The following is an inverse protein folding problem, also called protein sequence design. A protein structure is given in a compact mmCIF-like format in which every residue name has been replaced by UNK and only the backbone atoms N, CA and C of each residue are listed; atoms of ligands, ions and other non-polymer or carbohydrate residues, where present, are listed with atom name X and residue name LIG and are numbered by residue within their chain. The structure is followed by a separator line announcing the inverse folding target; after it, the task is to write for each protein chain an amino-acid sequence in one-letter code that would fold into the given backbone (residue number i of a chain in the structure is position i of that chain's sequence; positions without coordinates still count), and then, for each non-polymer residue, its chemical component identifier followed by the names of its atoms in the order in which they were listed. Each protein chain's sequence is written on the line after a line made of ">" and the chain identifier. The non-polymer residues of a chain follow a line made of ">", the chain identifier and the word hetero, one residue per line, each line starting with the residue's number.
data_IF_538412498117
#
_entry.id   IF_538412498117
#
_cell.length_a   1.000
_cell.length_b   1.000
_cell.length_c   1.000
_cell.angle_alpha   90.00
_cell.angle_beta   90.00
_cell.angle_gamma   90.00
#
_symmetry.space_group_name_H-M   'P 1'
#
loop_
_entity.id
_entity.type
_entity.pdbx_description
1 polymer ?
#
# COMPACT_ATOMS: atom_id res chain seq x y z
N UNK A 1 -50.90 17.56 -29.22
CA UNK A 1 -50.98 16.97 -27.68
C UNK A 1 -49.72 15.76 -28.15
N UNK A 2 -48.58 16.01 -27.54
CA UNK A 2 -47.67 14.89 -27.65
C UNK A 2 -47.70 13.52 -27.19
N UNK A 3 -47.41 12.93 -28.61
CA UNK A 3 -47.42 11.55 -28.35
C UNK A 3 -46.35 10.70 -27.65
N UNK A 4 -46.45 10.98 -26.15
CA UNK A 4 -45.43 9.99 -25.07
C UNK A 4 -45.98 8.78 -25.25
N UNK A 5 -44.74 7.73 -25.77
CA UNK A 5 -45.14 6.48 -25.68
C UNK A 5 -44.78 5.95 -23.90
N UNK A 6 -45.67 5.22 -23.21
CA UNK A 6 -45.92 5.33 -22.03
C UNK A 6 -44.18 3.97 -21.30
N UNK A 7 -43.57 3.30 -22.67
CA UNK A 7 -42.95 2.30 -21.91
C UNK A 7 -41.99 3.09 -22.23
N UNK A 8 -41.82 3.72 -22.64
CA UNK A 8 -40.04 4.61 -22.67
C UNK A 8 -40.17 5.54 -21.81
N UNK A 9 -41.37 6.16 -21.04
CA UNK A 9 -41.46 6.94 -19.94
C UNK A 9 -40.60 5.97 -18.58
N UNK A 10 -41.34 5.10 -18.61
CA UNK A 10 -41.49 4.10 -17.50
C UNK A 10 -39.42 3.32 -17.56
N UNK A 11 -39.36 3.39 -18.91
CA UNK A 11 -37.66 2.97 -18.79
C UNK A 11 -36.90 4.06 -18.47
N UNK A 12 -37.36 5.25 -18.64
CA UNK A 12 -36.54 6.13 -18.24
C UNK A 12 -36.54 7.01 -16.81
N UNK A 13 -37.83 6.19 -16.34
CA UNK A 13 -37.84 6.33 -14.61
C UNK A 13 -36.67 5.47 -14.03
N UNK A 14 -37.15 4.39 -14.55
CA UNK A 14 -35.76 3.16 -14.07
C UNK A 14 -34.57 3.59 -14.21
N UNK A 15 -34.27 3.73 -15.30
CA UNK A 15 -32.58 4.20 -15.61
C UNK A 15 -32.42 4.83 -14.96
N UNK A 16 -33.17 5.96 -14.66
CA UNK A 16 -32.26 7.04 -13.07
C UNK A 16 -33.00 6.73 -11.61
N UNK A 17 -33.77 5.97 -11.81
CA UNK A 17 -34.06 5.05 -10.56
C UNK A 17 -32.23 4.07 -9.84
N UNK A 18 -31.92 3.66 -11.49
CA UNK A 18 -31.23 3.05 -11.53
C UNK A 18 -30.15 3.42 -10.87
N UNK A 19 -29.60 4.71 -11.84
CA UNK A 19 -28.32 5.92 -11.76
C UNK A 19 -28.01 6.22 -10.64
N UNK A 20 -29.24 6.59 -9.79
CA UNK A 20 -29.20 6.95 -8.14
C UNK A 20 -28.75 5.52 -7.24
N UNK A 21 -29.07 4.86 -7.33
CA UNK A 21 -28.81 3.32 -6.51
C UNK A 21 -27.61 3.07 -7.42
N UNK A 22 -26.63 3.25 -8.61
CA UNK A 22 -24.97 2.72 -8.71
C UNK A 22 -24.32 3.79 -8.15
N UNK A 23 -24.63 5.33 -7.93
CA UNK A 23 -24.12 6.36 -7.44
C UNK A 23 -23.71 5.97 -5.79
N UNK A 24 -25.29 5.69 -5.32
CA UNK A 24 -25.07 5.54 -3.92
C UNK A 24 -24.50 4.20 -3.33
N UNK A 25 -24.51 3.03 -3.84
CA UNK A 25 -23.95 1.69 -3.87
C UNK A 25 -22.35 1.93 -4.05
N UNK A 26 -22.01 2.93 -5.38
CA UNK A 26 -20.61 2.79 -5.66
C UNK A 26 -19.98 3.81 -4.24
N UNK A 27 -20.57 4.59 -3.65
CA UNK A 27 -20.20 5.57 -2.69
C UNK A 27 -20.11 4.95 -1.31
N UNK A 28 -21.10 3.53 -1.18
CA UNK A 28 -20.65 2.83 0.14
C UNK A 28 -19.63 1.68 -0.40
N UNK A 29 -19.58 1.30 -1.48
CA UNK A 29 -18.44 0.48 -1.65
C UNK A 29 -17.34 0.96 -1.53
N UNK A 30 -17.07 2.34 -1.89
CA UNK A 30 -15.75 2.39 -1.86
C UNK A 30 -15.36 3.08 -0.29
N UNK A 31 -16.62 3.44 0.50
CA UNK A 31 -16.30 3.65 2.02
C UNK A 31 -15.84 2.09 2.99
N UNK A 32 -16.60 1.39 2.54
CA UNK A 32 -16.80 -0.17 2.76
C UNK A 32 -15.00 -0.80 2.33
N UNK A 33 -14.70 -0.79 1.20
CA UNK A 33 -13.30 -0.67 0.35
C UNK A 33 -12.37 -0.23 1.40
N UNK A 34 -12.12 1.37 1.52
CA UNK A 34 -11.14 2.08 2.52
C UNK A 34 -11.32 1.51 3.70
N UNK A 35 -12.56 1.05 4.69
CA UNK A 35 -11.97 0.71 5.66
C UNK A 35 -11.54 -0.79 6.24
N UNK A 36 -11.59 -1.66 4.91
CA UNK A 36 -11.32 -3.34 5.02
C UNK A 36 -9.57 -3.07 4.33
N UNK A 37 -9.37 -1.91 3.68
CA UNK A 37 -7.97 -1.65 3.15
C UNK A 37 -7.28 -0.82 4.48
N UNK A 38 -7.93 -0.27 5.42
CA UNK A 38 -6.97 0.64 6.38
C UNK A 38 -7.02 -1.09 7.70
N UNK A 39 -8.30 -1.97 8.03
CA UNK A 39 -7.63 -3.19 8.29
C UNK A 39 -6.64 -3.77 7.99
N UNK A 40 -6.54 -4.47 6.87
CA UNK A 40 -5.35 -4.67 6.36
C UNK A 40 -3.95 -4.40 6.45
N UNK A 41 -3.64 -3.24 6.26
CA UNK A 41 -2.63 -2.12 6.33
C UNK A 41 -2.42 -2.47 8.10
N UNK A 42 -3.25 -2.03 8.63
CA UNK A 42 -2.91 -2.23 9.89
C UNK A 42 -2.56 -3.55 10.61
N UNK A 43 -3.11 -4.81 9.91
CA UNK A 43 -3.01 -5.97 10.07
C UNK A 43 -1.62 -6.28 9.58
N UNK A 44 -1.05 -6.00 9.06
CA UNK A 44 -0.06 -6.06 7.87
C UNK A 44 1.41 -5.86 9.10
N UNK A 45 2.34 -6.30 9.23
CA UNK A 45 3.95 -6.04 10.20
C UNK A 45 4.93 -4.42 9.53
N UNK A 46 4.05 -3.43 9.21
CA UNK A 46 4.51 -2.70 8.35
C UNK A 46 4.98 -1.81 9.21
N UNK A 47 6.48 -1.85 9.06
CA UNK A 47 7.66 -0.88 9.59
C UNK A 47 7.35 0.56 9.11
N UNK A 48 7.72 1.57 10.12
CA UNK A 48 7.72 2.73 9.61
C UNK A 48 8.77 3.24 8.58
N UNK A 49 8.49 4.36 7.76
CA UNK A 49 9.00 4.38 6.98
C UNK A 49 10.61 5.24 7.33
N UNK A 50 10.35 6.03 8.47
CA UNK A 50 11.07 6.56 9.32
C UNK A 50 12.36 5.74 9.84
N UNK A 51 11.95 4.66 10.45
CA UNK A 51 12.60 3.66 11.46
C UNK A 51 13.48 2.65 9.85
N UNK A 52 12.93 2.29 9.18
CA UNK A 52 12.87 1.92 8.40
C UNK A 52 14.27 3.01 7.15
N UNK A 53 14.47 4.19 6.62
CA UNK A 53 15.24 5.39 6.33
C UNK A 53 16.38 5.45 7.50
N UNK A 54 16.07 5.32 8.92
CA UNK A 54 17.21 5.14 9.45
C UNK A 54 18.15 3.75 9.94
N UNK A 55 17.72 2.35 9.58
CA UNK A 55 18.20 1.56 9.93
C UNK A 55 18.95 1.48 8.89
N UNK A 56 18.98 1.73 7.63
CA UNK A 56 19.32 1.98 6.27
C UNK A 56 20.34 2.78 6.25
N UNK A 57 20.28 3.48 6.52
CA UNK A 57 21.56 5.12 6.84
C UNK A 57 22.30 3.98 8.01
N UNK A 58 22.05 3.45 8.63
CA UNK A 58 23.11 2.69 9.70
C UNK A 58 23.92 1.67 9.10
N UNK A 59 22.97 0.85 8.22
CA UNK A 59 23.27 -0.22 7.67
C UNK A 59 24.55 0.09 6.63
N UNK A 60 24.45 1.20 5.91
CA UNK A 60 25.33 1.75 4.96
C UNK A 60 26.63 2.34 5.94
N UNK A 61 26.73 2.75 6.68
CA UNK A 61 27.92 2.91 7.72
C UNK A 61 28.45 2.23 8.27
N UNK A 62 27.47 1.24 8.97
CA UNK A 62 28.38 -0.16 9.52
C UNK A 62 28.94 -0.81 8.03
N UNK A 63 28.40 -1.15 6.55
CA UNK A 63 28.98 -1.46 5.67
C UNK A 63 30.68 -1.29 5.22
N UNK A 64 30.44 0.17 4.99
CA UNK A 64 31.42 0.78 4.91
C UNK A 64 32.65 0.81 5.83
N UNK A 65 31.98 0.46 7.40
CA UNK A 65 33.15 0.53 8.19
C UNK A 65 34.09 -1.28 8.23
N UNK A 66 32.80 -2.05 8.08
CA UNK A 66 33.11 -3.33 7.80
C UNK A 66 34.60 -3.60 6.69
N UNK A 67 34.06 -2.61 5.18
CA UNK A 67 34.47 -2.35 3.99
C UNK A 67 36.40 -1.83 4.52
N UNK A 68 36.00 -0.84 5.39
CA UNK A 68 37.49 -0.38 6.02
C UNK A 68 38.39 -1.29 6.36
N UNK A 69 37.95 -1.98 8.06
CA UNK A 69 38.18 -2.73 8.53
C UNK A 69 38.78 -4.42 7.68
N UNK A 70 38.16 -4.63 6.83
CA UNK A 70 38.28 -6.02 5.78
C UNK A 70 40.23 -5.40 5.06
N UNK A 71 39.85 -4.15 4.47
CA UNK A 71 40.47 -3.32 3.80
C UNK A 71 42.46 -3.14 4.77
N UNK A 72 42.11 -2.62 6.15
CA UNK A 72 42.98 -2.78 6.69
C UNK A 72 43.38 -3.66 7.84
N UNK A 73 43.04 -4.67 7.65
CA UNK A 73 43.67 -6.45 8.13
C UNK A 73 44.58 -6.59 6.84
N UNK A 74 45.83 -6.76 7.34
CA UNK A 74 47.55 -7.35 7.15
C UNK A 74 47.03 -8.63 7.56
N UNK A 75 46.78 -9.29 6.84
CA UNK A 75 46.71 -11.14 6.92
C UNK A 75 47.00 -11.39 8.72
N UNK A 76 45.84 -11.87 9.37
CA UNK A 76 46.89 -11.91 11.19
C UNK A 76 46.70 -13.44 11.03
N UNK A 77 48.33 -14.04 10.80
CA UNK A 77 48.71 -14.59 10.70
C UNK A 77 47.31 -15.63 12.35
N UNK A 78 47.53 -17.22 11.00
CA UNK A 78 46.37 -18.09 12.04
C UNK A 78 47.36 -18.30 13.48
N UNK A 79 46.14 -18.32 14.90
CA UNK A 79 46.66 -19.25 15.62
C UNK A 79 47.66 -19.80 15.59
N UNK A 80 48.76 -19.57 16.00
CA UNK A 80 49.88 -21.28 16.71
C UNK A 80 49.15 -21.67 17.53
N UNK A 81 48.64 -22.81 17.07
CA UNK A 81 47.78 -23.85 18.31
C UNK A 81 48.91 -24.39 18.63
N UNK A 82 49.12 -25.14 20.12
CA UNK A 82 49.90 -26.08 20.83
C UNK A 82 49.94 -27.36 20.32
#
# INVERSE_FOLDING_TARGET
>A
MQTQNPILDEISKLTTAAMGLAQAAGEEAKAAFRSQTDRLVAEMDLVRREDFDALKAEMAVLRAEIDALKAARPARKAPKAP
#
